data_IF_294346174348
#
_entry.id   IF_294346174348
#
_cell.length_a   1.000
_cell.length_b   1.000
_cell.length_c   1.000
_cell.angle_alpha   90.00
_cell.angle_beta   90.00
_cell.angle_gamma   90.00
#
_symmetry.space_group_name_H-M   'P 1'
#
loop_
_entity.id
_entity.type
_entity.pdbx_description
1 polymer ?
#
# COMPACT_ATOMS: atom_id res chain seq x y z
N UNK A 1 4.32 -12.24 5.01
CA UNK A 1 4.90 -11.32 5.90
C UNK A 1 5.53 -9.85 5.76
N UNK A 2 5.56 -9.33 5.04
CA UNK A 2 5.66 -7.65 4.94
C UNK A 2 4.61 -7.09 5.55
N UNK A 3 3.53 -7.22 4.77
CA UNK A 3 2.26 -6.79 5.17
C UNK A 3 1.31 -7.12 6.61
N UNK A 4 1.85 -8.36 6.90
CA UNK A 4 1.49 -8.71 8.70
C UNK A 4 2.53 -8.32 9.72
N UNK A 5 3.48 -8.11 9.50
CA UNK A 5 4.53 -7.45 10.12
C UNK A 5 4.87 -6.03 10.03
N UNK A 6 4.80 -5.48 9.15
CA UNK A 6 5.23 -4.06 8.46
C UNK A 6 3.70 -3.60 8.39
N UNK A 7 2.80 -3.75 8.14
CA UNK A 7 1.73 -3.33 7.02
C UNK A 7 2.03 -2.65 6.05
N UNK A 8 2.94 -3.04 5.53
CA UNK A 8 3.29 -2.59 3.53
C UNK A 8 4.50 -3.36 3.17
N UNK A 9 3.96 -2.86 1.98
CA UNK A 9 5.09 -3.79 0.70
C UNK A 9 6.49 -3.10 0.91
N UNK A 10 6.49 -2.06 1.47
CA UNK A 10 8.15 -1.02 1.57
C UNK A 10 8.61 -1.31 2.82
N UNK A 11 8.73 -2.31 3.40
CA UNK A 11 8.83 -1.91 5.10
C UNK A 11 10.35 -0.95 5.35
N UNK A 12 10.58 0.15 5.96
CA UNK A 12 12.11 0.53 7.03
C UNK A 12 12.22 -0.73 7.89
N UNK A 13 13.42 -1.49 7.51
CA UNK A 13 13.69 -2.32 8.65
C UNK A 13 14.75 -1.81 9.99
N UNK A 14 14.75 -0.52 9.61
CA UNK A 14 16.05 0.38 10.38
C UNK A 14 15.60 0.02 11.84
N UNK A 15 14.34 0.09 11.89
CA UNK A 15 13.68 0.00 13.56
C UNK A 15 12.84 -1.73 13.59
N UNK A 16 12.84 -1.53 14.61
CA UNK A 16 11.67 -3.14 15.20
C UNK A 16 10.19 -2.31 15.17
N UNK A 17 9.50 -2.58 16.35
CA UNK A 17 7.99 -2.49 16.03
C UNK A 17 7.05 -3.08 15.31
N UNK A 18 7.20 -4.58 15.29
CA UNK A 18 6.37 -5.17 14.89
C UNK A 18 5.47 -4.93 14.83
N UNK A 19 4.79 -5.21 13.87
CA UNK A 19 2.73 -5.36 14.14
C UNK A 19 2.36 -7.09 14.99
N UNK A 20 1.46 -6.58 16.39
CA UNK A 20 1.24 -7.66 16.42
C UNK A 20 -0.62 -8.47 15.82
N UNK A 21 -0.69 -9.35 15.58
CA UNK A 21 -1.95 -9.86 14.88
C UNK A 21 -2.65 -10.42 16.38
N UNK A 22 -3.44 -9.47 16.89
CA UNK A 22 -4.65 -9.13 18.15
C UNK A 22 -5.76 -10.28 17.73
N UNK A 23 -6.02 -10.54 16.70
CA UNK A 23 -7.33 -11.18 16.06
C UNK A 23 -8.05 -12.00 17.21
N UNK A 24 -7.30 -13.52 17.28
CA UNK A 24 -7.40 -14.15 18.16
C UNK A 24 -7.53 -14.09 19.34
N UNK A 25 -6.33 -13.52 20.55
CA UNK A 25 -6.67 -12.48 21.30
C UNK A 25 -8.14 -11.99 21.96
N UNK A 26 -8.44 -11.05 20.77
CA UNK A 26 -9.80 -10.67 21.55
C UNK A 26 -11.25 -11.23 20.38
N UNK A 27 -10.80 -12.43 20.30
CA UNK A 27 -11.97 -12.63 19.67
C UNK A 27 -13.78 -12.87 20.23
N UNK A 28 -13.46 -13.28 21.65
CA UNK A 28 -14.49 -13.25 22.65
C UNK A 28 -14.76 -12.04 23.73
N UNK A 29 -13.75 -10.97 23.09
CA UNK A 29 -13.84 -9.47 23.80
C UNK A 29 -15.27 -8.66 23.93
N UNK A 30 -15.67 -8.22 24.83
CA UNK A 30 -16.93 -7.33 25.12
C UNK A 30 -16.57 -6.58 24.80
N UNK A 31 -15.33 -6.13 24.01
CA UNK A 31 -15.18 -4.42 23.34
C UNK A 31 -15.73 -4.22 21.72
N UNK A 32 -16.25 -4.26 21.55
CA UNK A 32 -17.42 -4.03 20.05
C UNK A 32 -16.52 -3.69 19.22
N UNK A 33 -15.68 -2.86 19.46
CA UNK A 33 -15.01 -2.37 18.20
C UNK A 33 -13.75 -2.65 18.00
N UNK A 34 -13.54 -3.97 18.85
CA UNK A 34 -12.51 -5.11 18.46
C UNK A 34 -13.77 -6.29 17.84
N UNK A 35 -14.53 -6.61 17.45
CA UNK A 35 -15.61 -7.66 17.36
C UNK A 35 -15.24 -7.45 15.70
N UNK A 36 -14.11 -7.58 14.74
CA UNK A 36 -13.84 -7.56 13.90
C UNK A 36 -13.13 -8.75 13.23
N UNK A 37 -12.86 -8.78 11.71
CA UNK A 37 -12.55 -9.45 11.36
C UNK A 37 -10.76 -9.82 11.18
N UNK A 38 -9.80 -7.92 11.58
CA UNK A 38 -9.14 -8.26 11.83
C UNK A 38 -8.17 -7.01 13.57
N UNK A 39 -7.92 -7.16 14.19
CA UNK A 39 -7.35 -6.40 14.85
C UNK A 39 -6.04 -6.66 15.28
N UNK A 40 -4.91 -5.75 14.96
CA UNK A 40 -3.89 -5.27 14.96
C UNK A 40 -3.03 -4.30 16.28
N UNK A 41 -2.11 -5.02 16.73
CA UNK A 41 -1.65 -3.28 17.68
C UNK A 41 -0.30 -3.49 17.21
N UNK A 42 0.50 -2.37 17.93
CA UNK A 42 1.68 -1.69 17.59
C UNK A 42 2.52 -0.84 18.81
N UNK A 43 3.27 -1.26 19.56
CA UNK A 43 3.83 -0.98 20.68
C UNK A 43 4.47 0.64 20.44
N UNK A 44 4.91 1.22 21.31
CA UNK A 44 5.17 3.20 21.34
C UNK A 44 5.83 3.00 22.60
N UNK A 45 7.30 2.13 22.50
CA UNK A 45 8.40 2.57 23.36
C UNK A 45 8.02 3.87 24.34
N UNK A 46 7.73 4.01 25.77
CA UNK A 46 7.64 5.39 26.57
C UNK A 46 6.51 6.13 26.00
N UNK A 47 5.46 5.48 25.22
CA UNK A 47 4.43 6.59 25.14
C UNK A 47 3.53 6.51 26.04
N UNK A 48 3.62 6.03 26.92
CA UNK A 48 2.65 6.37 28.47
C UNK A 48 2.88 7.76 28.81
N UNK A 49 3.85 8.10 28.74
CA UNK A 49 4.47 9.64 29.40
C UNK A 49 3.86 10.45 28.20
N UNK A 50 3.63 10.28 27.35
CA UNK A 50 2.88 11.42 26.25
C UNK A 50 1.91 12.50 27.00
N UNK A 51 1.54 13.34 27.01
CA UNK A 51 0.66 14.63 27.40
C UNK A 51 -0.67 14.31 26.62
N UNK A 52 -1.99 14.17 27.28
CA UNK A 52 -3.48 13.42 26.54
C UNK A 52 -3.03 14.71 25.28
N UNK A 53 -3.08 15.74 24.87
CA UNK A 53 -3.08 16.37 23.55
C UNK A 53 -2.04 15.82 22.43
N UNK A 54 -1.00 14.87 22.94
CA UNK A 54 -0.54 14.45 22.04
C UNK A 54 -1.15 12.68 21.85
N UNK A 55 -1.79 12.16 22.45
CA UNK A 55 -2.96 11.36 22.67
C UNK A 55 -4.03 11.32 21.36
N UNK A 56 -4.50 12.70 21.78
CA UNK A 56 -5.58 13.79 20.74
C UNK A 56 -4.88 13.52 19.47
N UNK A 57 -3.94 13.85 19.36
CA UNK A 57 -3.46 14.24 18.19
C UNK A 57 -3.43 13.08 17.04
N UNK A 58 -3.08 11.30 17.30
CA UNK A 58 -2.82 10.12 16.87
C UNK A 58 -4.55 10.11 16.71
N UNK A 59 -5.49 10.48 17.15
CA UNK A 59 -6.90 10.25 16.62
C UNK A 59 -7.06 11.02 15.50
N UNK A 60 -6.53 12.45 15.58
CA UNK A 60 -6.49 13.24 14.25
C UNK A 60 -5.69 12.83 12.86
N UNK A 61 -4.67 12.43 13.44
CA UNK A 61 -3.67 11.68 12.69
C UNK A 61 -4.16 10.75 11.44
N UNK A 62 -4.72 9.61 12.29
CA UNK A 62 -5.62 8.21 11.74
C UNK A 62 -6.73 8.68 11.38
N UNK A 63 -7.63 9.88 11.31
CA UNK A 63 -9.00 10.72 10.56
C UNK A 63 -8.05 10.91 9.42
N UNK A 64 -7.30 11.54 9.07
CA UNK A 64 -6.44 12.21 8.10
C UNK A 64 -6.22 11.05 7.02
N UNK A 65 -5.78 9.57 7.64
CA UNK A 65 -5.81 8.93 6.61
C UNK A 65 -7.02 7.90 6.72
N UNK A 66 -8.39 8.47 6.79
CA UNK A 66 -9.64 7.43 6.48
C UNK A 66 -10.01 6.98 7.43
N UNK A 67 -9.40 6.86 8.82
CA UNK A 67 -9.64 5.94 9.63
C UNK A 67 -10.59 6.66 10.77
N UNK A 68 -11.30 5.52 11.26
CA UNK A 68 -12.14 6.16 12.58
C UNK A 68 -11.25 6.75 13.92
N UNK A 69 -10.24 6.68 13.80
CA UNK A 69 -9.87 6.50 14.96
C UNK A 69 -8.15 5.58 15.10
N UNK A 70 -7.59 5.79 16.25
CA UNK A 70 -6.79 4.91 16.53
C UNK A 70 -6.89 4.48 18.51
N UNK A 71 -7.20 3.58 18.17
CA UNK A 71 -7.81 3.21 19.77
C UNK A 71 -6.19 2.92 20.49
N UNK A 72 -6.22 2.91 21.55
CA UNK A 72 -4.79 2.75 22.47
C UNK A 72 -5.34 2.52 23.82
N UNK A 73 -4.00 2.07 24.54
CA UNK A 73 -4.10 1.46 26.27
C UNK A 73 -2.58 2.21 26.26
N UNK A 74 -2.38 3.10 27.40
CA UNK A 74 -1.07 3.05 28.25
C UNK A 74 -0.66 2.22 29.30
N UNK A 75 0.37 2.16 29.68
CA UNK A 75 0.70 0.64 30.69
C UNK A 75 1.74 1.95 31.89
N UNK A 76 0.94 2.22 32.97
CA UNK A 76 1.63 2.86 33.71
C UNK A 76 2.82 2.41 34.18
N UNK A 77 3.93 2.72 34.71
CA UNK A 77 4.96 2.37 35.45
C UNK A 77 4.82 1.83 36.98
N UNK A 78 4.09 1.42 37.14
CA UNK A 78 3.25 -0.12 38.57
C UNK A 78 2.42 -1.01 37.22
N UNK A 79 2.78 -0.89 35.85
CA UNK A 79 1.87 -2.10 35.21
C UNK A 79 0.46 -2.17 35.10
N UNK A 80 0.25 -0.83 35.52
CA UNK A 80 -1.72 -1.03 35.62
C UNK A 80 -1.89 -0.10 33.99
N UNK A 81 -2.83 -0.78 33.53
CA UNK A 81 -3.42 -0.37 32.02
C UNK A 81 -4.80 0.62 32.09
N UNK A 82 -3.98 2.01 31.72
CA UNK A 82 -4.99 3.14 31.53
C UNK A 82 -5.17 3.03 29.98
N UNK A 83 -6.36 4.02 29.72
CA UNK A 83 -6.95 4.69 28.03
C UNK A 83 -8.33 3.84 27.85
N UNK A 84 -8.73 4.58 26.75
CA UNK A 84 -10.31 3.83 26.20
C UNK A 84 -10.06 2.48 26.17
N UNK A 85 -9.21 1.40 25.68
CA UNK A 85 -9.14 0.38 25.70
C UNK A 85 -9.72 -0.43 26.71
N UNK A 86 -8.83 -0.22 27.72
CA UNK A 86 -8.33 -0.76 29.13
C UNK A 86 -9.74 -1.16 29.63
N UNK A 87 -10.76 -0.05 29.67
CA UNK A 87 -12.23 0.14 30.38
C UNK A 87 -13.00 -0.98 29.87
N UNK A 88 -12.87 -1.62 28.28
CA UNK A 88 -13.85 -1.88 27.59
C UNK A 88 -13.20 -3.55 27.14
N UNK A 89 -12.65 -3.98 27.52
CA UNK A 89 -11.90 -5.21 27.66
C UNK A 89 -12.16 -6.03 28.90
N UNK A 90 -11.73 -7.19 29.00
CA UNK A 90 -12.10 -8.56 30.08
C UNK A 90 -11.13 -8.21 31.29
N UNK A 91 -11.05 -8.91 32.49
CA UNK A 91 -9.49 -8.81 32.96
C UNK A 91 -8.85 -9.84 32.45
N UNK A 92 -9.28 -10.62 31.97
CA UNK A 92 -8.77 -11.84 31.78
C UNK A 92 -7.27 -11.30 30.43
N UNK A 93 -8.01 -10.33 29.43
CA UNK A 93 -7.64 -9.22 28.60
C UNK A 93 -6.57 -8.47 29.05
N UNK A 94 -6.98 -8.14 29.74
CA UNK A 94 -6.21 -7.08 30.95
C UNK A 94 -4.90 -7.01 31.74
N UNK A 95 -4.89 -8.46 31.92
CA UNK A 95 -3.73 -8.95 32.84
C UNK A 95 -2.86 -9.56 32.14
N UNK A 96 -3.17 -10.07 30.47
CA UNK A 96 -2.05 -10.83 29.76
C UNK A 96 -1.98 -9.30 28.47
N UNK A 97 -2.47 -8.72 28.19
CA UNK A 97 -2.10 -7.45 26.88
C UNK A 97 -0.98 -7.44 26.83
N UNK A 98 0.09 -7.05 27.76
CA UNK A 98 0.91 -6.41 27.78
C UNK A 98 2.09 -7.40 27.18
N UNK A 99 2.19 -8.73 27.97
CA UNK A 99 2.93 -9.58 27.85
C UNK A 99 2.87 -10.01 26.30
N UNK A 100 1.50 -10.39 25.85
CA UNK A 100 0.87 -10.88 24.47
C UNK A 100 1.44 -9.95 23.48
N UNK A 101 1.90 -9.01 23.39
CA UNK A 101 2.37 -7.20 22.22
C UNK A 101 3.74 -7.28 22.82
N UNK A 102 4.89 -7.72 23.67
CA UNK A 102 5.84 -7.63 24.43
C UNK A 102 6.11 -6.35 24.82
N UNK A 103 4.90 -5.45 25.11
CA UNK A 103 4.87 -4.30 26.29
C UNK A 103 5.49 -4.23 27.39
N UNK A 104 6.32 -2.98 27.27
CA UNK A 104 6.88 -2.76 29.28
C UNK A 104 5.91 -1.69 29.73
N UNK A 105 6.30 -1.52 31.19
CA UNK A 105 5.67 -0.56 31.96
C UNK A 105 6.33 1.03 31.53
N UNK A 106 5.40 2.00 31.08
CA UNK A 106 5.98 3.07 30.69
C UNK A 106 5.45 2.90 28.96
N UNK A 107 4.90 2.21 28.33
CA UNK A 107 4.44 1.94 26.64
C UNK A 107 3.41 2.31 26.74
N UNK A 108 3.37 2.31 25.43
CA UNK A 108 1.47 3.28 24.62
C UNK A 108 1.24 2.03 24.10
N UNK A 109 0.25 1.21 23.93
CA UNK A 109 -0.20 0.45 22.17
C UNK A 109 -1.28 0.63 21.76
N UNK A 110 -1.24 1.10 20.41
CA UNK A 110 -2.17 1.26 19.69
C UNK A 110 -2.69 -0.03 18.78
N UNK A 111 -4.08 0.47 18.00
CA UNK A 111 -4.62 -0.78 18.09
C UNK A 111 -5.57 -0.51 16.67
N UNK A 112 -5.47 -0.66 15.59
CA UNK A 112 -6.57 -0.96 14.48
C UNK A 112 -7.38 -1.93 14.42
N UNK A 113 -8.61 -1.79 14.24
CA UNK A 113 -9.49 -2.97 13.94
C UNK A 113 -10.43 -2.72 13.07
N UNK A 114 -10.77 -3.70 12.44
CA UNK A 114 -11.61 -3.79 10.83
C UNK A 114 -11.16 -4.77 9.42
N UNK A 115 -11.61 -3.95 8.46
CA UNK A 115 -10.83 -4.72 7.14
C UNK A 115 -9.26 -5.67 7.12
N UNK A 116 -8.95 -6.36 7.17
CA UNK A 116 -7.27 -6.46 7.78
C UNK A 116 -6.48 -5.62 6.38
N UNK A 117 -6.35 -5.61 5.28
CA UNK A 117 -5.52 -4.56 4.95
C UNK A 117 -5.41 -3.31 5.44
N UNK A 118 -6.62 -2.15 5.26
CA UNK A 118 -6.82 -1.10 5.95
C UNK A 118 -6.23 -0.94 7.23
N UNK A 119 -6.45 -1.65 8.28
CA UNK A 119 -6.32 -2.11 9.63
C UNK A 119 -4.52 -2.25 9.62
N UNK A 120 -4.07 -3.00 8.50
CA UNK A 120 -2.46 -3.23 8.72
C UNK A 120 -1.87 -2.12 8.37
N UNK A 121 -2.32 -1.22 6.91
CA UNK A 121 -2.23 0.06 6.25
C UNK A 121 -1.77 0.93 7.22
N UNK A 122 -2.90 1.38 8.28
CA UNK A 122 -2.87 2.84 9.02
C UNK A 122 -2.03 1.77 10.17
N UNK A 123 -1.48 1.32 10.55
CA UNK A 123 -0.65 0.34 11.59
C UNK A 123 0.77 0.90 11.16
N UNK A 124 1.14 0.08 9.92
CA UNK A 124 2.13 0.60 9.42
C UNK A 124 2.84 1.88 9.45
N UNK A 125 1.50 2.85 9.11
CA UNK A 125 1.96 4.04 8.89
C UNK A 125 1.98 4.69 10.58
N UNK A 126 1.26 3.85 11.48
CA UNK A 126 1.66 4.58 13.08
C UNK A 126 2.88 4.04 13.37
N UNK A 127 3.65 2.74 13.03
CA UNK A 127 4.98 2.29 12.88
C UNK A 127 6.11 2.85 12.74
N UNK A 128 5.54 3.71 11.34
CA UNK A 128 6.65 4.72 11.02
C UNK A 128 6.71 5.99 11.63
N UNK A 129 6.17 6.66 12.06
CA UNK A 129 5.42 7.83 12.45
C UNK A 129 5.47 7.50 13.82
N UNK A 130 5.51 6.49 14.75
CA UNK A 130 5.87 6.28 15.97
C UNK A 130 7.74 6.23 16.14
N UNK A 131 8.42 5.37 15.44
CA UNK A 131 9.90 5.49 15.41
C UNK A 131 10.28 7.02 14.94
N UNK A 132 9.98 8.13 14.19
CA UNK A 132 10.08 9.38 13.83
C UNK A 132 10.10 9.89 15.79
N UNK A 133 8.77 9.68 16.13
CA UNK A 133 8.63 10.54 17.02
C UNK A 133 9.55 10.18 18.53
N UNK A 134 10.28 9.11 18.60
CA UNK A 134 10.73 9.00 19.57
C UNK A 134 12.33 8.74 19.10
N UNK A 135 12.62 9.16 17.67
CA UNK A 135 13.87 9.15 17.72
C UNK A 135 14.43 7.98 17.07
N UNK A 136 13.91 6.82 16.43
CA UNK A 136 14.68 6.02 16.41
C UNK A 136 15.59 5.90 14.81
N UNK A 137 14.20 6.37 13.90
CA UNK A 137 14.98 6.70 12.85
C UNK A 137 14.49 8.30 12.64
N UNK A 138 15.79 9.24 11.48
CA UNK A 138 15.68 10.45 11.22
C UNK A 138 14.82 10.31 9.82
N UNK A 139 14.58 11.59 9.30
CA UNK A 139 13.99 11.34 7.98
C UNK A 139 15.64 11.89 6.87
N UNK A 140 15.65 11.63 5.58
CA UNK A 140 16.79 11.62 4.98
C UNK A 140 17.25 13.03 5.06
N UNK A 141 16.34 14.20 5.23
CA UNK A 141 16.98 15.51 4.92
C UNK A 141 17.59 15.64 6.36
N UNK A 142 17.61 14.72 7.15
CA UNK A 142 17.79 15.33 8.69
C UNK A 142 19.50 14.84 9.14
N UNK A 143 19.66 13.61 7.98
CA UNK A 143 20.67 12.69 8.34
C UNK A 143 21.55 12.78 6.65
N UNK A 144 22.88 13.27 6.79
CA UNK A 144 23.90 12.87 5.53
C UNK A 144 23.92 11.82 5.26
N UNK A 145 23.61 11.26 3.54
CA UNK A 145 23.57 10.19 3.04
C UNK A 145 24.69 9.17 3.56
N UNK A 146 26.05 9.86 3.70
CA UNK A 146 27.16 8.88 4.30
C UNK A 146 26.88 8.21 6.09
N UNK A 147 26.33 9.43 6.22
CA UNK A 147 26.05 8.60 7.90
C UNK A 147 24.60 7.96 7.98
N UNK A 148 23.53 7.66 7.19
CA UNK A 148 23.03 6.70 7.01
C UNK A 148 23.18 5.59 7.67
N UNK A 149 21.90 5.08 8.77
CA UNK A 149 21.74 3.38 8.29
C UNK A 149 20.87 3.18 6.76
N UNK A 150 21.38 2.53 6.65
CA UNK A 150 20.67 1.71 5.15
C UNK A 150 20.18 0.18 5.45
N UNK A 151 19.08 -0.44 5.33
CA UNK A 151 18.68 -1.25 5.76
C UNK A 151 17.82 -1.77 3.81
N UNK A 152 18.45 -2.49 3.49
CA UNK A 152 17.88 -3.48 2.21
C UNK A 152 17.03 -4.18 2.77
N UNK A 153 15.84 -4.20 1.79
CA UNK A 153 15.51 -5.90 1.75
C UNK A 153 14.82 -6.30 0.11
N UNK A 154 14.70 -7.36 0.24
CA UNK A 154 14.08 -8.12 -0.98
C UNK A 154 12.50 -8.21 -0.53
N UNK A 155 11.68 -8.13 -1.57
CA UNK A 155 10.27 -8.36 -1.22
C UNK A 155 9.87 -9.32 -2.28
N UNK A 156 9.22 -10.72 -1.63
CA UNK A 156 9.04 -11.41 -3.23
C UNK A 156 7.82 -11.95 -2.27
N UNK A 157 7.20 -12.78 -3.47
CA UNK A 157 6.26 -13.90 -3.56
C UNK A 157 4.98 -12.98 -3.37
N UNK A 158 4.38 -12.04 -3.55
CA UNK A 158 3.12 -10.66 -4.14
C UNK A 158 2.69 -12.07 -4.82
N UNK A 159 0.89 -11.27 -4.14
CA UNK A 159 0.21 -12.33 -5.12
C UNK A 159 -0.15 -11.39 -6.48
N UNK A 160 -0.25 -12.83 -7.23
CA UNK A 160 -0.62 -12.61 -8.96
C UNK A 160 -1.48 -11.57 -9.52
N UNK A 161 -2.78 -12.01 -8.31
CA UNK A 161 -3.26 -11.47 -9.04
C UNK A 161 -4.73 -10.82 -7.66
N UNK A 162 -5.09 -9.90 -8.17
CA UNK A 162 -6.33 -8.92 -6.79
C UNK A 162 -7.69 -9.14 -7.70
N UNK A 163 -9.11 -8.75 -6.74
CA UNK A 163 -10.00 -8.70 -7.62
C UNK A 163 -10.31 -7.38 -8.08
N UNK A 164 -10.56 -7.38 -9.29
CA UNK A 164 -10.36 -5.74 -10.23
C UNK A 164 -10.72 -4.58 -9.54
N UNK A 165 -12.25 -5.13 -8.69
CA UNK A 165 -13.34 -4.30 -7.95
C UNK A 165 -12.42 -3.49 -6.68
N UNK A 166 -11.26 -4.28 -5.93
CA UNK A 166 -10.20 -3.66 -5.09
C UNK A 166 -9.45 -2.86 -5.70
N UNK A 167 -8.94 -3.08 -7.19
CA UNK A 167 -8.20 -2.19 -7.57
C UNK A 167 -8.29 -1.35 -7.75
N UNK A 168 -9.31 -0.89 -8.28
CA UNK A 168 -10.53 0.34 -8.68
C UNK A 168 -10.39 1.37 -7.74
N UNK A 169 -11.32 0.60 -6.43
CA UNK A 169 -11.25 1.11 -5.70
C UNK A 169 -10.09 2.31 -4.50
N UNK A 170 -8.72 1.68 -5.39
CA UNK A 170 -7.58 2.00 -4.26
C UNK A 170 -6.63 2.60 -5.77
N UNK A 171 -7.44 3.25 -6.99
CA UNK A 171 -7.15 4.45 -7.67
C UNK A 171 -6.57 3.24 -9.11
N UNK A 172 -5.99 2.10 -8.70
CA UNK A 172 -5.40 1.59 -9.96
C UNK A 172 -6.60 1.32 -11.33
N UNK A 173 -6.19 1.25 -12.36
CA UNK A 173 -7.21 0.59 -13.86
C UNK A 173 -6.80 -0.87 -14.01
N UNK A 174 -8.02 -1.55 -13.71
CA UNK A 174 -8.27 -2.92 -14.03
C UNK A 174 -7.91 -3.57 -15.45
N UNK A 175 -6.97 -4.29 -15.83
CA UNK A 175 -6.44 -4.45 -16.83
C UNK A 175 -7.36 -5.53 -16.90
N UNK A 176 -8.10 -5.85 -18.08
CA UNK A 176 -9.51 -6.71 -18.90
C UNK A 176 -10.33 -6.19 -18.49
N UNK A 177 -11.66 -7.66 -18.51
CA UNK A 177 -12.92 -7.26 -18.16
C UNK A 177 -13.24 -8.25 -16.80
N UNK A 178 -11.90 -9.03 -16.18
CA UNK A 178 -12.84 -9.89 -16.01
C UNK A 178 -12.90 -9.52 -14.55
N UNK A 179 -13.28 -10.62 -13.19
CA UNK A 179 -13.31 -10.03 -11.77
C UNK A 179 -11.95 -10.05 -11.43
N UNK A 180 -10.80 -10.44 -11.57
CA UNK A 180 -9.47 -9.99 -11.36
C UNK A 180 -8.46 -9.46 -12.22
N UNK A 181 -7.42 -8.91 -11.84
CA UNK A 181 -6.75 -8.00 -12.69
C UNK A 181 -5.27 -8.35 -11.69
N UNK A 182 -3.87 -8.09 -12.78
CA UNK A 182 -2.82 -8.21 -12.33
C UNK A 182 -2.32 -6.92 -11.28
N UNK A 183 -1.47 -7.70 -10.04
CA UNK A 183 -1.29 -6.86 -9.11
C UNK A 183 0.28 -6.34 -9.64
N UNK A 184 0.74 -6.59 -10.66
CA UNK A 184 2.27 -6.32 -10.71
C UNK A 184 2.00 -5.97 -12.58
N UNK A 185 1.63 -7.24 -13.60
CA UNK A 185 2.33 -6.59 -15.18
C UNK A 185 1.88 -8.04 -15.54
N UNK A 186 0.60 -8.02 -16.50
CA UNK A 186 0.02 -8.98 -17.53
C UNK A 186 0.74 -10.07 -17.98
N UNK A 187 2.30 -9.77 -17.80
CA UNK A 187 3.42 -10.89 -18.15
C UNK A 187 4.41 -11.40 -17.32
N UNK A 188 4.27 -11.21 -15.91
CA UNK A 188 4.74 -11.77 -14.91
C UNK A 188 4.21 -13.48 -14.94
N UNK A 189 5.37 -13.95 -14.94
CA UNK A 189 5.04 -15.34 -14.68
C UNK A 189 4.45 -15.78 -13.18
N UNK A 190 3.97 -16.37 -13.04
CA UNK A 190 2.99 -17.29 -11.88
C UNK A 190 4.37 -18.01 -10.93
N UNK A 191 4.86 -18.16 -10.02
CA UNK A 191 5.70 -18.39 -9.46
C UNK A 191 5.73 -20.60 -10.14
N UNK A 192 6.97 -21.47 -9.79
CA UNK A 192 6.81 -22.65 -10.31
C UNK A 192 5.56 -23.68 -10.30
N UNK A 193 5.67 -23.54 -8.72
CA UNK A 193 4.52 -24.00 -8.13
C UNK A 193 2.96 -24.39 -8.32
N UNK A 194 2.61 -22.75 -8.97
CA UNK A 194 1.41 -22.22 -9.14
C UNK A 194 1.02 -22.01 -10.30
N UNK A 195 2.28 -22.91 -11.13
CA UNK A 195 1.46 -22.88 -13.37
C UNK A 195 0.66 -23.72 -13.34
N UNK A 196 0.26 -25.19 -11.94
CA UNK A 196 -1.36 -26.00 -12.66
C UNK A 196 -2.46 -25.29 -12.03
N UNK A 197 -1.88 -24.03 -11.41
CA UNK A 197 -3.69 -23.98 -10.31
C UNK A 197 -3.88 -22.49 -10.48
N UNK A 198 -2.62 -21.72 -10.99
CA UNK A 198 -2.70 -19.82 -10.92
C UNK A 198 -4.47 -19.61 -11.73
N UNK A 199 -4.87 -20.34 -12.34
CA UNK A 199 -5.99 -19.98 -13.48
C UNK A 199 -7.81 -20.23 -12.50
N UNK A 200 -7.38 -21.65 -11.65
CA UNK A 200 -8.41 -22.01 -11.12
C UNK A 200 -8.59 -21.57 -9.68
N UNK A 201 -7.30 -20.92 -8.94
CA UNK A 201 -7.60 -20.33 -7.87
C UNK A 201 -6.61 -19.35 -7.43
N UNK A 202 -7.25 -18.40 -8.35
CA UNK A 202 -6.46 -16.74 -8.59
C UNK A 202 -6.11 -16.09 -7.22
N UNK A 203 -6.80 -16.64 -6.44
CA UNK A 203 -6.47 -16.01 -5.23
C UNK A 203 -5.15 -16.09 -4.70
N UNK A 204 -5.04 -17.73 -4.46
CA UNK A 204 -3.88 -17.69 -3.82
C UNK A 204 -2.76 -18.00 -4.67
N UNK A 205 -2.37 -17.23 -5.86
CA UNK A 205 -1.66 -17.55 -6.93
C UNK A 205 -0.57 -16.39 -6.63
N UNK A 206 0.84 -16.90 -6.28
CA UNK A 206 1.77 -15.79 -6.41
C UNK A 206 2.83 -15.65 -7.47
N UNK A 207 3.06 -14.51 -7.86
CA UNK A 207 3.86 -13.83 -8.63
C UNK A 207 5.46 -14.59 -8.68
N UNK A 208 6.10 -15.19 -9.73
CA UNK A 208 7.65 -14.68 -9.73
C UNK A 208 7.91 -13.12 -10.11
N UNK A 209 7.59 -12.01 -9.01
CA UNK A 209 7.94 -10.71 -9.08
C UNK A 209 9.07 -10.72 -7.72
N UNK A 210 10.12 -9.37 -7.86
CA UNK A 210 10.89 -9.04 -7.22
C UNK A 210 10.67 -8.01 -6.76
N UNK A 211 11.08 -7.06 -5.14
CA UNK A 211 11.13 -5.79 -4.94
C UNK A 211 12.14 -5.58 -4.32
N UNK A 212 13.22 -4.58 -4.99
CA UNK A 212 14.44 -4.11 -3.25
C UNK A 212 13.76 -2.77 -2.73
N UNK A 213 13.89 -2.89 -1.82
CA UNK A 213 13.20 -1.87 -0.56
C UNK A 213 14.57 -1.44 -0.54
N UNK A 214 15.03 0.07 0.22
CA UNK A 214 15.75 0.72 0.96
C UNK A 214 15.46 1.45 2.11
N UNK A 215 15.33 1.90 3.12
CA UNK A 215 14.67 2.16 3.95
C UNK A 215 13.47 3.01 3.74
N UNK A 216 12.45 1.96 3.58
CA UNK A 216 11.06 2.24 3.37
C UNK A 216 11.04 2.84 2.27
N UNK A 217 11.70 3.00 1.06
CA UNK A 217 11.41 2.73 -0.17
C UNK A 217 11.72 2.20 -1.27
N UNK A 218 10.58 1.74 -2.14
CA UNK A 218 10.93 0.71 -2.80
C UNK A 218 11.86 1.31 -4.06
N UNK A 219 12.79 0.92 -3.97
CA UNK A 219 14.40 1.67 -5.16
C UNK A 219 14.45 1.16 -6.26
N UNK A 220 13.58 -0.40 -7.02
CA UNK A 220 13.42 -0.96 -8.07
C UNK A 220 12.46 -1.76 -7.87
N UNK A 221 12.47 -2.77 -8.88
CA UNK A 221 11.60 -3.94 -9.13
C UNK A 221 11.24 -4.53 -10.37
N UNK A 222 10.96 -6.41 -10.55
CA UNK A 222 11.06 -6.50 -11.40
C UNK A 222 10.36 -8.02 -11.56
N UNK A 223 10.25 -9.05 -12.28
CA UNK A 223 9.83 -10.29 -12.60
C UNK A 223 10.22 -10.78 -13.39
N UNK A 224 10.01 -12.39 -13.52
CA UNK A 224 10.43 -13.29 -14.36
C UNK A 224 9.59 -13.34 -15.15
N UNK A 225 9.32 -12.67 -16.31
CA UNK A 225 8.52 -13.29 -17.68
C UNK A 225 7.80 -14.70 -18.08
N UNK A 226 6.55 -14.19 -18.73
CA UNK A 226 6.12 -15.41 -19.29
C UNK A 226 6.59 -15.92 -20.38
N UNK A 227 7.27 -16.71 -20.64
CA UNK A 227 7.94 -17.05 -22.08
C UNK A 227 7.08 -18.26 -22.93
N UNK A 228 5.96 -18.88 -22.31
CA UNK A 228 5.46 -19.98 -22.76
C UNK A 228 3.72 -19.17 -23.37
N UNK A 229 3.26 -19.43 -24.43
CA UNK A 229 2.02 -19.15 -25.00
C UNK A 229 1.14 -18.94 -24.42
N UNK A 230 0.98 -20.42 -24.01
CA UNK A 230 0.17 -21.48 -23.50
C UNK A 230 0.00 -20.40 -21.95
N UNK A 231 0.76 -20.37 -21.16
CA UNK A 231 0.79 -19.94 -20.00
C UNK A 231 -0.08 -18.10 -19.97
N UNK A 232 0.91 -17.60 -21.08
CA UNK A 232 0.17 -15.90 -20.96
C UNK A 232 -1.28 -16.14 -21.68
N UNK A 233 -1.70 -16.94 -22.39
CA UNK A 233 -3.31 -17.12 -22.64
C UNK A 233 -3.83 -17.25 -21.62
N UNK A 234 -3.78 -18.36 -20.70
CA UNK A 234 -4.46 -19.04 -19.73
C UNK A 234 -4.46 -17.54 -18.34
N UNK A 235 -3.49 -16.31 -18.26
CA UNK A 235 -3.22 -15.48 -17.58
C UNK A 235 -4.08 -14.11 -18.00
N UNK A 236 -4.46 -13.96 -19.33
CA UNK A 236 -5.21 -13.17 -20.21
C UNK A 236 -6.49 -13.54 -19.99
N UNK A 237 -7.24 -15.08 -19.79
CA UNK A 237 -8.31 -15.61 -19.46
C UNK A 237 -8.77 -15.77 -17.98
N UNK A 238 -7.96 -15.63 -17.07
CA UNK A 238 -8.29 -14.83 -15.74
C UNK A 238 -8.23 -13.87 -15.69
N UNK A 239 -7.63 -12.51 -16.86
CA UNK A 239 -8.10 -11.04 -16.42
C UNK A 239 -9.49 -10.75 -17.05
N UNK A 240 -10.41 -11.86 -18.04
CA UNK A 240 -11.19 -11.60 -18.96
C UNK A 240 -10.45 -10.81 -20.08
N UNK A 241 -9.51 -11.06 -20.75
CA UNK A 241 -9.28 -10.59 -21.78
C UNK A 241 -9.50 -11.78 -22.81
N UNK A 242 -10.37 -11.73 -23.93
CA UNK A 242 -10.54 -12.71 -25.09
C UNK A 242 -9.29 -12.82 -25.71
N UNK A 243 -9.30 -13.91 -26.40
CA UNK A 243 -8.07 -14.47 -27.35
C UNK A 243 -8.37 -13.37 -28.79
N UNK A 244 -9.39 -12.80 -28.88
CA UNK A 244 -8.94 -11.44 -30.33
C UNK A 244 -8.71 -10.28 -29.75
N UNK A 245 -9.15 -10.05 -28.60
CA UNK A 245 -8.57 -8.50 -27.89
C UNK A 245 -7.19 -9.17 -27.54
N UNK A 246 -6.38 -9.81 -27.22
CA UNK A 246 -4.93 -10.29 -26.62
C UNK A 246 -4.62 -10.58 -28.14
N UNK A 247 -4.89 -10.91 -28.97
CA UNK A 247 -4.48 -10.82 -30.23
C UNK A 247 -4.15 -9.59 -30.78
N UNK A 248 -5.17 -8.56 -30.73
CA UNK A 248 -5.16 -7.12 -31.28
C UNK A 248 -4.29 -6.14 -30.64
N UNK A 249 -4.26 -6.59 -29.42
CA UNK A 249 -3.33 -5.52 -28.30
C UNK A 249 -1.86 -5.96 -28.42
N UNK A 250 -1.57 -7.42 -28.53
CA UNK A 250 -0.12 -7.84 -27.89
C UNK A 250 0.20 -9.21 -28.96
N UNK A 251 -0.96 -9.29 -29.79
CA UNK A 251 -0.39 -9.81 -30.84
C UNK A 251 1.29 -9.94 -31.77
N UNK A 252 1.92 -9.04 -31.60
CA UNK A 252 2.99 -8.85 -32.09
C UNK A 252 4.18 -9.68 -30.92
N UNK A 253 3.96 -9.78 -29.52
CA UNK A 253 4.02 -10.48 -28.55
C UNK A 253 4.13 -11.92 -28.87
N UNK A 254 2.84 -12.21 -28.52
CA UNK A 254 2.38 -13.49 -29.06
C UNK A 254 3.02 -14.37 -29.78
N UNK A 255 2.85 -13.48 -30.79
CA UNK A 255 3.44 -14.38 -32.45
C UNK A 255 5.09 -14.51 -31.80
N UNK A 256 5.79 -13.65 -31.37
CA UNK A 256 7.26 -13.46 -30.87
C UNK A 256 7.82 -14.64 -30.56
N UNK A 257 6.87 -15.50 -29.49
CA UNK A 257 6.47 -16.61 -28.00
C UNK A 257 6.78 -17.81 -29.13
N UNK A 258 6.17 -17.59 -30.41
CA UNK A 258 6.18 -18.88 -31.56
C UNK A 258 7.59 -19.58 -31.71
N UNK A 259 8.37 -18.24 -31.25
CA UNK A 259 9.82 -18.84 -31.99
C UNK A 259 10.57 -19.11 -31.11
N UNK A 260 9.44 -19.27 -29.92
CA UNK A 260 10.68 -20.10 -28.36
C UNK A 260 11.63 -19.07 -27.92
N UNK A 261 10.59 -18.03 -27.21
CA UNK A 261 11.72 -17.02 -26.07
C UNK A 261 12.57 -17.86 -25.14
N UNK A 262 13.31 -17.22 -25.31
CA UNK A 262 14.02 -17.59 -24.30
C UNK A 262 13.44 -17.68 -22.38
N UNK A 263 13.43 -18.28 -21.17
CA UNK A 263 13.45 -17.70 -20.03
C UNK A 263 13.78 -16.61 -19.93
N UNK A 264 13.27 -15.00 -19.24
CA UNK A 264 13.78 -14.05 -18.98
C UNK A 264 13.16 -13.45 -18.19
N UNK A 265 13.56 -12.28 -17.77
CA UNK A 265 13.35 -11.65 -16.46
C UNK A 265 14.04 -9.97 -17.35
N UNK A 266 13.90 -9.44 -15.44
CA UNK A 266 14.95 -8.21 -15.53
C UNK A 266 14.03 -7.38 -13.87
N UNK A 267 15.04 -6.22 -13.76
CA UNK A 267 15.13 -5.21 -12.74
C UNK A 267 15.04 -3.95 -13.50
N UNK A 268 14.05 -2.87 -12.99
CA UNK A 268 14.16 -1.22 -13.16
C UNK A 268 14.36 -1.05 -11.79
N UNK A 269 15.44 -0.14 -11.84
CA UNK A 269 15.47 0.69 -11.05
C UNK A 269 14.72 2.40 -10.82
N UNK A 270 14.07 2.51 -9.78
CA UNK A 270 13.50 4.09 -9.84
C UNK A 270 14.63 5.06 -9.94
N UNK A 271 15.15 5.46 -10.42
CA UNK A 271 16.78 6.58 -10.33
C UNK A 271 16.92 7.85 -9.95
N UNK A 272 14.96 8.08 -9.82
CA UNK A 272 15.24 9.77 -9.18
C UNK A 272 14.91 9.50 -7.98
N UNK A 273 14.53 8.35 -7.47
CA UNK A 273 14.24 7.78 -6.19
C UNK A 273 15.45 7.34 -5.35
N UNK A 274 16.32 6.71 -6.48
CA UNK A 274 17.82 6.53 -5.85
C UNK A 274 18.56 7.71 -4.96
N UNK A 275 18.42 8.90 -6.28
CA UNK A 275 18.92 10.08 -6.58
C UNK A 275 18.61 10.99 -5.45
N UNK A 276 17.25 10.79 -4.65
CA UNK A 276 16.74 11.56 -3.86
C UNK A 276 17.28 11.35 -2.02
N UNK A 277 17.31 9.60 -2.30
CA UNK A 277 17.69 9.19 -1.36
C UNK A 277 19.51 9.72 -0.61
N UNK A 278 20.33 9.67 -1.87
CA UNK A 278 21.34 9.64 -1.75
C UNK A 278 21.73 11.47 -1.40
N UNK A 279 20.98 12.17 -2.56
CA UNK A 279 21.36 13.65 -1.96
C UNK A 279 20.58 13.75 -0.56
N UNK A 280 19.91 12.65 0.24
CA UNK A 280 19.31 13.87 1.17
C UNK A 280 18.40 14.26 1.37
N UNK A 281 17.46 13.91 0.82
CA UNK A 281 15.83 14.66 0.66
C UNK A 281 14.66 13.55 0.69
N UNK A 282 13.66 14.14 1.37
CA UNK A 282 12.60 13.27 1.34
C UNK A 282 11.75 13.37 -0.01
N UNK A 283 11.94 14.14 -0.44
CA UNK A 283 11.18 14.18 -2.10
C UNK A 283 11.91 14.30 -3.28
N UNK A 284 11.43 13.26 -4.39
CA UNK A 284 12.28 13.38 -5.56
C UNK A 284 11.72 15.01 -6.40
N UNK A 285 10.92 15.47 -5.98
CA UNK A 285 10.68 16.83 -6.84
C UNK A 285 11.83 17.73 -6.70
N UNK A 286 12.59 17.36 -5.52
CA UNK A 286 13.84 18.47 -5.08
C UNK A 286 15.34 17.78 -6.18
N UNK A 287 15.18 16.55 -6.85
CA UNK A 287 15.89 16.15 -7.60
C UNK A 287 15.83 16.01 -9.34
N UNK A 288 14.19 16.44 -9.52
CA UNK A 288 13.86 16.43 -11.22
C UNK A 288 14.15 17.57 -11.02
N UNK A 289 14.92 18.21 -12.42
CA UNK A 289 14.93 19.33 -13.03
C UNK A 289 13.76 20.20 -13.33
N UNK A 290 12.62 19.85 -13.41
CA UNK A 290 11.38 20.13 -13.96
C UNK A 290 10.06 19.60 -13.32
N UNK A 291 10.25 19.73 -12.19
CA UNK A 291 8.96 18.83 -10.96
C UNK A 291 7.39 19.18 -11.72
N UNK A 292 6.49 18.82 -11.47
CA UNK A 292 5.30 18.69 -11.80
C UNK A 292 4.58 18.60 -10.24
N UNK A 293 3.44 19.30 -10.28
CA UNK A 293 2.42 19.42 -9.43
C UNK A 293 1.51 17.85 -9.05
N UNK A 294 1.46 17.85 -7.87
CA UNK A 294 0.60 16.37 -7.29
C UNK A 294 -0.60 15.89 -8.48
N UNK A 295 -1.51 16.95 -8.98
CA UNK A 295 -2.42 17.10 -10.27
C UNK A 295 -1.49 17.31 -11.34
N UNK A 296 -0.20 16.99 -11.47
CA UNK A 296 0.18 16.66 -12.95
C UNK A 296 0.36 17.91 -13.67
N UNK A 297 -0.28 19.35 -12.99
CA UNK A 297 0.43 20.21 -13.72
C UNK A 297 1.87 20.95 -13.74
N UNK A 298 2.41 21.62 -14.82
CA UNK A 298 3.58 22.18 -15.20
C UNK A 298 3.87 23.52 -14.50
N UNK A 299 4.37 24.16 -13.28
CA UNK A 299 4.42 25.20 -13.05
C UNK A 299 5.58 26.08 -14.56
N UNK A 300 6.19 25.41 -15.34
CA UNK A 300 7.31 25.92 -16.17
C UNK A 300 6.19 26.63 -17.18
N UNK A 301 5.62 25.63 -17.72
CA UNK A 301 4.80 25.74 -19.22
C UNK A 301 3.43 26.09 -18.70
N UNK A 302 2.92 25.84 -18.15
CA UNK A 302 1.46 26.44 -17.44
C UNK A 302 0.77 25.26 -18.12
N UNK A 303 1.26 24.32 -18.25
CA UNK A 303 0.57 22.71 -18.66
C UNK A 303 0.05 22.05 -17.63
N UNK A 304 -1.40 21.62 -18.02
CA UNK A 304 -2.05 21.24 -19.62
C UNK A 304 -2.71 22.48 -19.70
N UNK A 305 -2.70 22.95 -20.96
CA UNK A 305 -3.41 24.06 -21.12
C UNK A 305 -4.57 23.45 -22.44
N UNK A 306 -5.95 24.26 -22.23
CA UNK A 306 -6.91 23.91 -23.32
C UNK A 306 -6.24 23.78 -24.48
N UNK A 307 -7.26 23.02 -25.32
CA UNK A 307 -6.32 22.34 -27.29
C UNK A 307 -7.50 23.02 -27.34
N UNK A 308 -7.22 23.86 -29.00
CA UNK A 308 -7.68 24.81 -29.90
C UNK A 308 -8.88 23.72 -30.84
N UNK A 309 -10.07 24.52 -31.32
CA UNK A 309 -10.96 23.19 -32.23
C UNK A 309 -10.22 22.73 -33.39
N UNK A 310 -9.42 23.72 -33.91
CA UNK A 310 -8.63 23.07 -34.54
C UNK A 310 -7.59 22.04 -34.52
N UNK A 311 -7.57 21.65 -33.14
CA UNK A 311 -6.21 20.98 -33.07
C UNK A 311 -7.11 19.70 -32.82
N UNK A 312 -8.31 19.81 -31.90
CA UNK A 312 -9.30 18.67 -32.44
C UNK A 312 -9.93 18.32 -33.13
N UNK A 313 -10.30 18.71 -34.42
CA UNK A 313 -10.37 18.34 -35.32
C UNK A 313 -8.96 18.06 -35.73
N UNK A 314 -8.39 18.08 -36.47
CA UNK A 314 -6.89 17.11 -36.50
C UNK A 314 -6.56 16.13 -36.02
N UNK A 315 -6.82 16.12 -34.81
CA UNK A 315 -6.76 14.57 -34.35
C UNK A 315 -8.19 14.01 -34.24
N UNK A 316 -9.23 14.29 -34.85
CA UNK A 316 -10.54 13.56 -34.55
C UNK A 316 -10.77 13.08 -33.18
N UNK A 317 -10.50 13.94 -32.28
CA UNK A 317 -11.12 13.64 -30.83
C UNK A 317 -11.65 14.91 -30.51
N UNK A 318 -13.08 14.22 -30.48
CA UNK A 318 -14.18 15.31 -30.00
C UNK A 318 -14.37 15.45 -28.40
N UNK A 319 -14.92 16.12 -27.92
CA UNK A 319 -14.74 16.47 -26.25
C UNK A 319 -16.45 16.30 -26.01
N UNK A 320 -16.95 15.63 -24.99
CA UNK A 320 -18.47 15.74 -24.91
C UNK A 320 -18.51 16.44 -23.79
N UNK A 321 -19.37 17.51 -23.58
CA UNK A 321 -19.14 18.42 -21.96
C UNK A 321 -20.17 16.88 -21.34
N UNK A 322 -19.86 16.97 -19.96
CA UNK A 322 -20.72 16.68 -18.85
C UNK A 322 -21.53 17.69 -19.17
N UNK A 323 -23.12 17.27 -19.60
CA UNK A 323 -24.28 18.50 -19.35
C UNK A 323 -24.03 18.36 -17.39
N UNK A 324 -23.76 19.72 -17.44
CA UNK A 324 -24.09 20.31 -16.15
C UNK A 324 -25.51 19.79 -15.66
N UNK A 325 -25.52 19.23 -14.73
CA UNK A 325 -26.67 18.80 -14.06
C UNK A 325 -27.37 20.70 -13.62
N UNK A 326 -28.32 20.88 -14.53
CA UNK A 326 -29.27 22.46 -14.52
C UNK A 326 -29.49 22.12 -13.11
N UNK A 327 -29.34 22.98 -12.35
CA UNK A 327 -30.14 23.65 -11.11
C UNK A 327 -31.30 23.57 -11.46
N UNK A 328 -31.78 22.64 -11.19
CA UNK A 328 -33.62 22.95 -11.35
C UNK A 328 -34.20 24.13 -10.31
N UNK A 329 -33.84 25.19 -10.95
CA UNK A 329 -34.64 26.55 -10.40
C UNK A 329 -36.24 26.33 -10.05
N UNK A 330 -36.22 26.18 -8.63
CA UNK A 330 -37.53 26.30 -8.18
C UNK A 330 -38.47 27.72 -8.52
N UNK A 331 -38.76 27.98 -9.72
CA UNK A 331 -39.54 28.97 -10.15
C UNK A 331 -40.98 28.25 -10.94
N UNK A 332 -41.28 27.40 -10.95
CA UNK A 332 -42.97 27.43 -11.04
C UNK A 332 -43.76 26.65 -9.62
N UNK A 333 -43.82 27.38 -9.40
CA UNK A 333 -45.04 27.57 -8.29
C UNK A 333 -45.63 28.61 -8.03
N UNK A 334 -45.94 29.60 -8.42
CA UNK A 334 -46.73 30.57 -8.56
C UNK A 334 -48.75 30.41 -8.79
#
# INVERSE_FOLDING_TARGET
EAMAKYGTDKPDLRFGLELTDMTEYFKDTPFRVFQNEYVGAVVMPGGASQPRRQLDAWQEWAKQRGAHGLAYVLIKEDGELTGPVSRNISETERENLAETVGAEPGDAIFFAAGKPNDSRALLGAARVEIAHRIGLIKSNSEVPAEEQDWAFVWVVDAPMFEPAEVAEAEGDVAIGHGAWTAVHHAFTSPKPEYLDTFDTNPAEALAYAYDIVANGNEIGGGSIRIHNQEVQKRVFNVMGISDEEAQEKFGFLLDAFQYGAPPHGGIAFGWDRIISLLAGTDSIREVIAFPKTGNGHDPLTDAPAPITDEQRAETGVDYVPEEDDEEVTEEAKA
#
